data_IF_692378648441
#
_entry.id   IF_692378648441
#
_cell.length_a   1.000
_cell.length_b   1.000
_cell.length_c   1.000
_cell.angle_alpha   90.00
_cell.angle_beta   90.00
_cell.angle_gamma   90.00
#
_symmetry.space_group_name_H-M   'P 1'
#
loop_
_entity.id
_entity.type
_entity.pdbx_description
1 polymer ?
#
# COMPACT_ATOMS: atom_id res chain seq x y z
N UNK A 1 -18.60 -24.68 0.21
CA UNK A 1 -18.80 -23.82 1.24
C UNK A 1 -18.11 -23.72 2.59
N UNK A 2 -17.86 -24.53 3.60
CA UNK A 2 -17.39 -24.96 4.41
C UNK A 2 -15.82 -23.65 4.94
N UNK A 3 -15.28 -23.59 3.85
CA UNK A 3 -14.27 -22.82 3.53
C UNK A 3 -14.57 -20.98 2.87
N UNK A 4 -15.70 -20.98 2.62
CA UNK A 4 -16.15 -19.09 2.53
C UNK A 4 -16.70 -18.95 3.86
N UNK A 5 -17.74 -19.95 4.60
CA UNK A 5 -17.98 -19.11 6.02
C UNK A 5 -16.98 -18.87 6.71
N UNK A 6 -16.38 -19.96 7.09
CA UNK A 6 -14.86 -19.27 8.36
C UNK A 6 -14.10 -18.36 7.51
N UNK A 7 -13.86 -17.80 6.49
CA UNK A 7 -13.14 -16.35 5.60
C UNK A 7 -13.84 -15.72 6.34
N UNK A 8 -14.96 -15.68 6.08
CA UNK A 8 -16.19 -14.24 6.28
C UNK A 8 -16.25 -14.64 7.74
N UNK A 9 -16.24 -15.05 8.53
CA UNK A 9 -16.14 -15.55 9.80
C UNK A 9 -14.92 -14.74 10.18
N UNK A 10 -13.69 -15.00 9.98
CA UNK A 10 -12.61 -14.48 10.76
C UNK A 10 -12.46 -12.84 10.29
N UNK A 11 -12.99 -12.24 8.82
CA UNK A 11 -12.63 -11.09 8.74
C UNK A 11 -14.12 -10.50 9.52
N UNK A 12 -15.28 -10.89 10.00
CA UNK A 12 -16.23 -10.18 10.94
C UNK A 12 -15.54 -10.36 11.69
N UNK A 13 -14.68 -11.09 12.44
CA UNK A 13 -14.24 -10.72 13.79
C UNK A 13 -13.23 -9.89 13.66
N UNK A 14 -12.34 -9.11 13.03
CA UNK A 14 -11.35 -8.42 12.93
C UNK A 14 -12.24 -7.04 12.54
N UNK A 15 -12.68 -7.49 12.09
CA UNK A 15 -14.01 -5.56 11.55
C UNK A 15 -14.69 -5.66 12.89
N UNK A 16 -15.38 -6.49 13.93
CA UNK A 16 -15.76 -6.26 15.15
C UNK A 16 -14.54 -5.74 16.61
N UNK A 17 -13.67 -6.32 16.19
CA UNK A 17 -12.56 -5.73 17.24
C UNK A 17 -12.03 -4.65 16.68
N UNK A 18 -11.79 -4.29 15.40
CA UNK A 18 -11.27 -3.02 15.06
C UNK A 18 -12.73 -1.77 15.03
N UNK A 19 -13.67 -2.10 15.07
CA UNK A 19 -15.00 -1.63 15.35
C UNK A 19 -15.34 -0.76 16.66
N UNK A 20 -15.10 -2.22 17.80
CA UNK A 20 -14.92 -1.38 19.15
C UNK A 20 -13.71 -0.46 19.78
N UNK A 21 -12.68 -0.59 19.09
CA UNK A 21 -11.89 0.37 19.22
C UNK A 21 -12.02 1.91 18.21
N UNK A 22 -12.59 1.89 17.29
CA UNK A 22 -13.43 3.12 16.59
C UNK A 22 -14.05 3.28 17.42
N UNK A 23 -15.04 3.08 18.07
CA UNK A 23 -16.23 3.59 18.99
C UNK A 23 -15.48 3.86 20.06
N UNK A 24 -14.20 3.35 20.42
CA UNK A 24 -13.86 3.86 21.67
C UNK A 24 -13.10 5.29 21.48
N UNK A 25 -12.33 5.07 20.60
CA UNK A 25 -11.45 6.70 20.17
C UNK A 25 -12.45 7.54 19.31
N UNK A 26 -13.46 7.31 19.13
CA UNK A 26 -14.60 8.46 18.56
C UNK A 26 -15.46 8.73 19.31
N UNK A 27 -15.85 8.36 21.01
CA UNK A 27 -17.24 8.38 21.59
C UNK A 27 -17.54 9.40 21.50
N UNK A 28 -16.98 10.48 21.50
CA UNK A 28 -17.08 12.12 22.07
C UNK A 28 -17.89 12.99 20.68
N UNK A 29 -18.07 11.77 19.79
CA UNK A 29 -18.63 12.43 18.20
C UNK A 29 -20.25 12.24 18.72
N UNK A 30 -20.86 13.30 17.97
CA UNK A 30 -22.46 13.34 17.88
C UNK A 30 -23.16 11.80 17.26
N UNK A 31 -23.87 11.24 17.92
CA UNK A 31 -24.76 10.31 17.38
C UNK A 31 -24.69 9.75 15.56
N UNK A 32 -25.46 10.38 15.82
CA UNK A 32 -25.19 10.80 13.59
C UNK A 32 -24.46 10.42 12.99
N UNK A 33 -23.30 11.47 13.21
CA UNK A 33 -21.90 11.47 12.80
C UNK A 33 -21.43 9.66 12.89
N UNK A 34 -21.29 9.38 14.19
CA UNK A 34 -20.76 8.19 14.75
C UNK A 34 -21.80 6.49 13.91
N UNK A 35 -23.10 7.04 13.78
CA UNK A 35 -24.25 6.14 13.11
C UNK A 35 -23.42 6.24 11.46
N UNK A 36 -23.38 7.25 10.70
CA UNK A 36 -23.18 6.90 9.56
C UNK A 36 -21.96 6.35 9.33
N UNK A 37 -20.71 6.99 9.70
CA UNK A 37 -19.46 6.21 10.15
C UNK A 37 -19.44 5.00 10.01
N UNK A 38 -20.04 4.34 11.27
CA UNK A 38 -20.59 2.92 12.06
C UNK A 38 -20.97 2.33 10.47
N UNK A 39 -21.38 2.47 9.38
CA UNK A 39 -22.27 1.96 8.52
C UNK A 39 -21.03 1.61 7.41
N UNK A 40 -20.70 2.47 7.20
CA UNK A 40 -19.58 2.67 6.60
C UNK A 40 -17.94 1.95 6.99
N UNK A 41 -18.15 2.18 8.06
CA UNK A 41 -16.54 1.36 8.57
C UNK A 41 -16.95 0.10 8.22
N UNK A 42 -18.19 -0.76 8.71
CA UNK A 42 -18.04 -2.29 9.14
C UNK A 42 -18.43 -2.63 7.73
N UNK A 43 -18.91 -2.23 6.42
CA UNK A 43 -18.85 -2.75 5.03
C UNK A 43 -18.34 -2.77 4.53
N UNK A 44 -16.98 -1.58 5.08
CA UNK A 44 -15.72 -1.54 3.89
C UNK A 44 -14.73 -2.65 4.91
N UNK A 45 -14.39 -2.62 5.76
CA UNK A 45 -13.41 -3.25 7.08
C UNK A 45 -13.85 -4.80 6.61
N UNK A 46 -15.16 -5.23 6.64
CA UNK A 46 -15.46 -6.59 6.57
C UNK A 46 -15.13 -7.04 4.66
N UNK A 47 -15.31 -6.13 3.89
CA UNK A 47 -14.97 -6.62 2.40
C UNK A 47 -13.08 -6.65 2.58
N UNK A 48 -12.53 -5.34 2.76
CA UNK A 48 -11.06 -5.44 3.33
C UNK A 48 -10.32 -6.69 3.86
N UNK A 49 -11.06 -7.31 4.72
CA UNK A 49 -10.80 -8.94 5.13
C UNK A 49 -11.09 -9.85 4.88
N UNK A 50 -12.13 -9.81 3.90
CA UNK A 50 -12.68 -11.03 3.36
C UNK A 50 -12.42 -11.08 1.60
N UNK A 51 -12.41 -10.19 1.17
CA UNK A 51 -12.65 -10.12 -0.57
C UNK A 51 -10.75 -10.84 -0.79
N UNK A 52 -10.06 -10.70 -0.46
CA UNK A 52 -8.80 -11.03 -0.49
C UNK A 52 -8.26 -12.51 -0.51
N UNK A 53 -9.39 -12.85 0.21
CA UNK A 53 -9.29 -14.49 0.60
C UNK A 53 -9.62 -15.47 -0.77
N UNK A 54 -8.67 -16.50 -1.18
CA UNK A 54 -8.61 -17.18 -2.06
C UNK A 54 -10.24 -18.01 -2.41
N UNK A 55 -10.82 -18.82 -0.69
CA UNK A 55 -11.60 -19.30 -1.47
C UNK A 55 -13.12 -17.70 -2.04
N UNK A 56 -13.12 -16.80 -0.75
CA UNK A 56 -14.25 -15.76 -1.38
C UNK A 56 -13.58 -15.22 -2.78
N UNK A 57 -12.35 -14.92 -3.73
CA UNK A 57 -11.88 -14.86 -4.67
C UNK A 57 -12.74 -15.61 -5.70
N UNK A 58 -12.42 -16.97 -5.21
CA UNK A 58 -12.27 -17.33 -6.21
C UNK A 58 -14.47 -18.27 -6.93
N UNK A 59 -15.04 -18.08 -5.21
CA UNK A 59 -16.33 -18.41 -5.60
C UNK A 59 -16.83 -17.04 -6.63
N UNK A 60 -16.64 -15.73 -6.08
CA UNK A 60 -17.00 -14.34 -6.93
C UNK A 60 -16.50 -14.57 -8.40
N UNK A 61 -15.20 -15.12 -8.61
CA UNK A 61 -14.70 -15.31 -9.88
C UNK A 61 -15.38 -16.32 -10.05
N UNK A 62 -15.96 -17.37 -9.77
CA UNK A 62 -17.18 -18.16 -10.30
C UNK A 62 -18.77 -17.66 -10.46
N UNK A 63 -19.28 -17.04 -10.01
CA UNK A 63 -20.44 -16.47 -9.73
C UNK A 63 -20.76 -15.27 -10.96
N UNK A 64 -19.38 -14.33 -11.47
CA UNK A 64 -18.93 -13.46 -12.09
C UNK A 64 -18.83 -13.74 -13.31
N UNK A 65 -18.89 -15.25 -13.89
CA UNK A 65 -18.66 -16.04 -15.12
C UNK A 65 -20.15 -15.88 -15.81
N UNK A 66 -21.43 -16.21 -15.04
CA UNK A 66 -22.74 -16.04 -15.56
C UNK A 66 -23.13 -14.77 -15.77
N UNK A 67 -22.61 -13.52 -15.32
CA UNK A 67 -23.01 -12.67 -16.16
C UNK A 67 -22.00 -11.14 -16.38
N UNK A 68 -21.77 -10.72 -17.80
CA UNK A 68 -21.14 -9.50 -17.91
C UNK A 68 -21.99 -8.12 -16.74
N UNK A 69 -22.59 -8.05 -16.64
CA UNK A 69 -23.29 -7.06 -16.25
C UNK A 69 -22.80 -6.95 -14.74
N UNK A 70 -22.70 -8.09 -14.04
CA UNK A 70 -22.64 -8.45 -12.34
C UNK A 70 -21.55 -7.96 -11.97
N UNK A 71 -20.46 -7.73 -13.33
CA UNK A 71 -18.82 -7.68 -12.70
C UNK A 71 -18.87 -6.00 -12.40
N UNK A 72 -19.93 -5.11 -12.89
CA UNK A 72 -19.81 -3.79 -12.80
C UNK A 72 -20.56 -3.44 -11.62
N UNK A 73 -21.34 -4.19 -10.95
CA UNK A 73 -21.57 -3.59 -10.08
C UNK A 73 -21.36 -3.59 -8.92
N UNK A 74 -20.12 -4.35 -8.48
CA UNK A 74 -19.15 -4.21 -7.13
C UNK A 74 -19.04 -3.28 -7.68
N UNK A 75 -18.06 -3.10 -8.26
CA UNK A 75 -17.49 -1.18 -7.76
C UNK A 75 -19.13 -0.08 -8.22
N UNK A 76 -19.89 -0.24 -8.45
CA UNK A 76 -21.12 0.49 -8.65
C UNK A 76 -21.16 1.23 -7.55
N UNK A 77 -21.50 -0.23 -6.56
CA UNK A 77 -21.75 0.07 -5.29
C UNK A 77 -20.89 0.32 -4.11
N UNK A 78 -19.34 0.10 -4.86
CA UNK A 78 -18.36 1.02 -3.95
C UNK A 78 -18.70 2.32 -4.24
N UNK A 79 -18.65 3.10 -5.45
CA UNK A 79 -18.81 4.29 -6.29
C UNK A 79 -20.14 4.82 -4.68
N UNK A 80 -21.61 4.20 -5.32
CA UNK A 80 -22.63 4.76 -4.53
C UNK A 80 -22.72 4.95 -2.60
N UNK A 81 -21.88 3.79 -2.22
CA UNK A 81 -21.28 4.14 -0.60
C UNK A 81 -20.27 5.46 -0.72
N UNK A 82 -19.40 5.56 -1.51
CA UNK A 82 -18.38 6.80 -1.11
C UNK A 82 -20.00 8.27 -1.78
N UNK A 83 -20.43 8.04 -1.99
CA UNK A 83 -21.18 9.29 -2.66
C UNK A 83 -21.95 9.91 -1.72
N UNK A 84 -22.50 8.53 -1.02
CA UNK A 84 -23.79 8.55 -0.15
C UNK A 84 -23.20 9.07 1.10
N UNK A 85 -21.51 8.34 1.53
CA UNK A 85 -21.25 9.65 2.90
C UNK A 85 -20.66 10.59 2.43
N UNK A 86 -20.29 11.60 0.94
CA UNK A 86 -19.95 12.65 1.06
C UNK A 86 -21.13 13.44 0.58
N UNK A 87 -21.87 13.20 0.52
CA UNK A 87 -23.80 13.76 0.39
C UNK A 87 -24.05 13.64 1.92
N UNK A 88 -24.02 12.89 2.64
CA UNK A 88 -24.50 13.13 3.81
C UNK A 88 -23.78 14.02 4.78
N UNK A 89 -22.20 14.54 4.64
CA UNK A 89 -21.72 15.60 5.19
C UNK A 89 -21.25 16.85 4.31
N UNK A 90 -22.47 17.17 3.46
CA UNK A 90 -22.88 18.16 2.89
C UNK A 90 -22.07 19.01 1.65
N UNK A 91 -21.24 17.20 1.31
CA UNK A 91 -20.18 17.25 0.04
C UNK A 91 -21.26 17.25 -1.29
N UNK A 92 -20.20 17.77 -2.58
CA UNK A 92 -20.96 17.40 -3.89
C UNK A 92 -20.11 16.16 -4.28
N UNK A 93 -20.56 15.41 -4.60
CA UNK A 93 -19.66 13.86 -5.44
C UNK A 93 -18.83 14.19 -6.86
N UNK A 94 -19.60 15.74 -7.32
CA UNK A 94 -19.26 15.64 -9.00
C UNK A 94 -18.29 17.05 -8.59
N UNK A 95 -18.22 17.49 -7.82
CA UNK A 95 -17.36 19.13 -7.97
C UNK A 95 -16.12 18.44 -8.26
N UNK A 96 -15.72 19.24 -9.06
CA UNK A 96 -14.67 19.49 -9.29
C UNK A 96 -13.52 18.15 -10.21
N UNK A 97 -12.66 18.06 -9.53
CA UNK A 97 -11.98 16.74 -9.95
C UNK A 97 -12.48 15.11 -10.03
N UNK A 98 -13.33 15.20 -8.79
CA UNK A 98 -14.00 14.57 -7.79
C UNK A 98 -15.26 13.49 -9.43
N UNK A 99 -16.13 14.69 -10.23
CA UNK A 99 -16.72 13.84 -11.04
C UNK A 99 -16.15 13.02 -12.22
N UNK A 100 -15.10 13.18 -11.72
CA UNK A 100 -13.97 11.62 -12.65
C UNK A 100 -13.98 10.36 -12.29
N UNK A 101 -14.31 10.58 -10.61
CA UNK A 101 -14.68 9.24 -9.88
C UNK A 101 -14.95 7.99 -10.69
N UNK A 102 -16.27 8.12 -11.09
CA UNK A 102 -16.80 6.79 -11.87
C UNK A 102 -16.06 6.24 -12.66
N UNK A 103 -15.23 7.10 -13.50
CA UNK A 103 -14.88 6.51 -14.83
C UNK A 103 -13.36 6.10 -14.51
N UNK A 104 -12.41 6.50 -13.79
CA UNK A 104 -11.64 5.72 -13.63
C UNK A 104 -12.24 4.93 -12.50
N UNK A 105 -12.70 4.04 -11.72
CA UNK A 105 -13.06 3.36 -10.80
C UNK A 105 -13.42 2.36 -11.69
N UNK A 106 -13.88 2.64 -12.76
CA UNK A 106 -14.73 1.49 -13.65
C UNK A 106 -13.89 1.32 -14.93
N UNK A 107 -13.01 1.77 -15.17
CA UNK A 107 -11.68 1.60 -16.45
C UNK A 107 -10.78 0.57 -16.20
N UNK A 108 -10.67 0.12 -15.30
CA UNK A 108 -9.68 -0.93 -15.54
C UNK A 108 -10.19 -2.44 -15.22
N UNK A 109 -12.06 -2.47 -14.78
CA UNK A 109 -12.84 -3.63 -14.62
C UNK A 109 -13.30 -3.55 -16.09
N UNK A 110 -13.53 -2.47 -16.57
CA UNK A 110 -14.50 -2.88 -18.27
C UNK A 110 -13.26 -3.29 -19.24
N UNK A 111 -11.98 -2.09 -18.83
CA UNK A 111 -10.70 -2.69 -19.67
C UNK A 111 -10.61 -4.67 -19.67
N UNK A 112 -10.34 -4.65 -18.22
CA UNK A 112 -9.98 -5.97 -18.57
C UNK A 112 -11.16 -7.20 -19.08
N UNK A 113 -12.25 -6.71 -18.90
CA UNK A 113 -12.99 -7.11 -19.47
C UNK A 113 -13.30 -7.41 -21.24
N UNK A 114 -12.85 -6.43 -21.43
CA UNK A 114 -12.80 -5.71 -23.31
C UNK A 114 -11.42 -6.71 -23.42
N UNK A 115 -10.54 -6.46 -23.01
CA UNK A 115 -9.28 -7.04 -23.54
C UNK A 115 -8.60 -8.21 -22.40
N UNK A 116 -9.22 -9.33 -22.28
CA UNK A 116 -9.09 -11.12 -21.26
C UNK A 116 -7.63 -11.04 -22.35
N UNK A 117 -6.46 -11.27 -21.10
CA UNK A 117 -5.17 -11.84 -21.40
C UNK A 117 -4.66 -12.76 -20.49
N UNK A 118 -4.49 -14.24 -20.74
CA UNK A 118 -3.56 -15.20 -19.48
C UNK A 118 -2.10 -14.66 -19.11
N UNK A 119 -1.46 -14.14 -19.74
CA UNK A 119 -0.16 -13.40 -19.62
C UNK A 119 -0.18 -12.25 -18.95
N UNK A 120 1.04 -11.69 -17.90
CA UNK A 120 0.98 -10.33 -17.16
C UNK A 120 1.59 -9.57 -18.92
N UNK A 121 0.47 -8.59 -18.94
CA UNK A 121 0.65 -7.51 -20.09
C UNK A 121 1.29 -6.45 -19.63
N UNK A 122 1.81 -5.54 -20.30
CA UNK A 122 2.36 -4.42 -20.54
C UNK A 122 0.96 -3.47 -20.15
N UNK A 123 -0.30 -3.66 -20.89
CA UNK A 123 -1.33 -2.58 -20.35
C UNK A 123 -1.79 -3.08 -19.13
N UNK A 124 -1.85 -4.45 -18.68
CA UNK A 124 -2.01 -4.36 -17.23
C UNK A 124 -1.22 -3.14 -16.15
N UNK A 125 0.04 -2.71 -16.62
CA UNK A 125 0.35 -1.97 -15.65
C UNK A 125 0.39 -0.12 -16.41
N UNK A 126 0.15 -0.03 -17.64
CA UNK A 126 -1.29 1.17 -17.87
C UNK A 126 -2.57 1.30 -17.25
N UNK A 127 -3.21 0.41 -17.12
CA UNK A 127 -4.14 0.55 -16.28
C UNK A 127 -4.18 0.90 -15.06
N UNK A 128 -3.04 0.25 -14.26
CA UNK A 128 -2.62 0.39 -12.48
C UNK A 128 -2.14 1.56 -12.73
N UNK A 129 -1.47 2.40 -13.77
CA UNK A 129 -0.96 3.21 -13.57
C UNK A 129 -2.06 4.68 -13.59
N UNK A 130 -3.33 4.24 -14.83
CA UNK A 130 -4.42 4.37 -14.56
C UNK A 130 -5.30 5.03 -13.87
N UNK A 131 -4.89 4.00 -12.64
CA UNK A 131 -6.10 3.80 -11.72
C UNK A 131 -5.02 4.76 -10.32
N UNK A 132 -3.84 4.23 -9.98
CA UNK A 132 -2.79 4.72 -9.20
C UNK A 132 -3.00 6.19 -8.99
N UNK A 133 -2.14 6.71 -10.24
CA UNK A 133 -2.02 8.17 -10.53
C UNK A 133 -3.38 9.12 -9.82
N UNK A 134 -4.51 8.74 -10.82
CA UNK A 134 -5.63 10.06 -10.25
C UNK A 134 -6.08 9.55 -9.18
N UNK A 135 -5.80 8.28 -8.45
CA UNK A 135 -6.32 8.23 -6.95
C UNK A 135 -5.68 9.29 -6.16
N UNK A 136 -4.05 9.89 -6.17
CA UNK A 136 -3.79 10.49 -5.22
C UNK A 136 -3.70 11.97 -5.83
N UNK A 137 -4.41 12.06 -6.90
CA UNK A 137 -4.73 13.46 -7.62
C UNK A 137 -6.02 13.82 -7.05
N UNK A 138 -6.91 13.15 -7.12
CA UNK A 138 -8.37 13.58 -7.30
C UNK A 138 -8.44 13.91 -5.79
N UNK A 139 -9.27 14.73 -5.65
CA UNK A 139 -9.33 15.45 -4.00
C UNK A 139 -11.00 15.87 -4.05
N UNK A 140 -11.85 14.99 -3.33
CA UNK A 140 -12.90 15.45 -2.53
C UNK A 140 -12.65 16.53 -2.13
N UNK A 141 -13.88 18.20 -2.01
CA UNK A 141 -14.08 18.46 -1.27
C UNK A 141 -14.30 18.46 -0.13
N UNK A 142 -15.23 17.79 0.62
CA UNK A 142 -15.51 17.02 1.48
C UNK A 142 -14.25 15.85 2.15
N UNK A 143 -13.95 16.41 3.44
CA UNK A 143 -13.16 15.33 3.80
C UNK A 143 -14.25 14.06 3.88
N UNK A 144 -12.82 12.84 3.96
CA UNK A 144 -13.44 11.25 3.18
C UNK A 144 -12.89 10.18 4.60
N UNK A 145 -12.24 10.80 5.93
CA UNK A 145 -12.44 10.34 6.91
C UNK A 145 -13.74 9.88 7.57
N UNK A 146 -12.88 8.84 8.33
CA UNK A 146 -14.19 7.82 9.21
C UNK A 146 -13.33 8.11 10.32
N UNK A 147 -14.39 8.84 11.40
CA UNK A 147 -15.35 9.85 11.12
C UNK A 147 -14.61 11.04 10.67
N UNK A 148 -15.70 12.28 9.92
CA UNK A 148 -15.44 13.54 9.51
C UNK A 148 -14.99 14.27 10.30
N UNK A 149 -15.50 14.76 11.54
CA UNK A 149 -15.53 15.28 12.38
C UNK A 149 -15.00 14.48 13.67
N UNK A 150 -13.83 13.59 13.24
CA UNK A 150 -13.45 12.75 14.64
C UNK A 150 -11.97 12.36 14.57
N UNK A 151 -10.90 11.76 15.39
CA UNK A 151 -9.84 11.56 15.02
C UNK A 151 -9.04 10.76 14.39
N UNK A 152 -10.48 9.94 13.25
CA UNK A 152 -9.55 9.61 11.72
C UNK A 152 -9.16 7.96 11.71
N UNK A 153 -9.84 6.95 11.49
CA UNK A 153 -9.18 5.83 11.85
C UNK A 153 -8.56 5.43 10.44
N UNK A 154 -8.94 5.69 9.15
CA UNK A 154 -9.15 5.45 7.92
C UNK A 154 -10.37 6.45 6.99
N UNK A 155 -9.97 6.56 5.60
CA UNK A 155 -10.82 7.10 4.57
C UNK A 155 -11.34 6.24 4.01
N UNK A 156 -12.97 6.57 3.46
CA UNK A 156 -13.40 5.75 3.00
C UNK A 156 -13.36 5.94 1.59
N UNK A 157 -12.68 6.75 0.85
CA UNK A 157 -12.22 7.00 -0.24
C UNK A 157 -11.05 5.95 -0.56
N UNK A 158 -9.73 6.09 0.16
CA UNK A 158 -8.74 5.16 0.35
C UNK A 158 -9.42 3.57 0.37
N UNK A 159 -9.99 3.20 1.29
CA UNK A 159 -10.76 1.94 1.34
C UNK A 159 -11.55 1.41 0.21
N UNK A 160 -12.20 2.38 -0.29
CA UNK A 160 -13.18 2.12 -1.84
C UNK A 160 -11.72 1.96 -2.92
N UNK A 161 -11.18 2.67 -3.21
CA UNK A 161 -10.20 2.67 -4.18
C UNK A 161 -9.45 1.38 -3.97
N UNK A 162 -8.63 0.54 -2.74
CA UNK A 162 -8.16 -0.32 -2.87
C UNK A 162 -9.16 -1.56 -3.21
N UNK A 163 -10.26 -2.02 -2.16
CA UNK A 163 -11.07 -2.78 -3.07
C UNK A 163 -11.53 -2.87 -4.25
N UNK A 164 -11.68 -2.16 -5.16
CA UNK A 164 -11.51 -1.55 -6.44
C UNK A 164 -9.89 -1.94 -7.19
N UNK A 165 -9.19 -1.75 -6.67
CA UNK A 165 -8.03 -2.06 -7.41
C UNK A 165 -7.80 -3.85 -6.99
N UNK A 166 -8.08 -4.59 -5.86
CA UNK A 166 -8.20 -5.35 -5.70
C UNK A 166 -9.10 -5.89 -6.43
N UNK A 167 -10.43 -5.97 -6.66
CA UNK A 167 -11.24 -6.72 -7.38
C UNK A 167 -11.16 -6.48 -9.22
N UNK A 168 -10.58 -5.44 -9.15
CA UNK A 168 -10.20 -5.35 -10.74
C UNK A 168 -8.81 -6.27 -11.18
N UNK A 169 -8.22 -6.21 -10.35
CA UNK A 169 -6.65 -6.55 -10.71
C UNK A 169 -6.99 -8.08 -9.99
N UNK A 170 -7.09 -8.40 -9.08
CA UNK A 170 -7.35 -9.69 -8.32
C UNK A 170 -8.32 -10.78 -9.31
N UNK A 171 -9.60 -10.10 -8.96
CA UNK A 171 -10.86 -11.28 -9.24
C UNK A 171 -11.14 -11.07 -10.47
N UNK A 172 -11.33 -10.19 -11.79
CA UNK A 172 -11.37 -9.59 -12.91
C UNK A 172 -10.29 -9.76 -13.44
N UNK A 173 -9.12 -9.66 -13.46
CA UNK A 173 -7.86 -10.04 -14.51
C UNK A 173 -7.29 -10.88 -14.04
N UNK A 174 -7.16 -11.38 -12.33
CA UNK A 174 -6.98 -13.21 -12.22
C UNK A 174 -5.38 -13.19 -11.91
N UNK A 175 -5.17 -11.71 -11.13
CA UNK A 175 -3.71 -11.88 -10.93
C UNK A 175 -3.78 -12.65 -9.82
N UNK A 176 -2.83 -14.04 -9.76
CA UNK A 176 -2.29 -14.32 -8.15
C UNK A 176 -1.59 -14.30 -7.47
N UNK A 177 -1.36 -14.29 -6.43
CA UNK A 177 -0.63 -13.70 -5.50
C UNK A 177 -0.11 -12.38 -4.96
N UNK A 178 -1.47 -11.53 -4.97
CA UNK A 178 -1.12 -9.78 -4.56
C UNK A 178 -1.20 -10.08 -3.15
N UNK A 179 -1.29 -11.00 -2.13
CA UNK A 179 -1.70 -11.22 -0.53
C UNK A 179 -2.54 -10.34 0.22
N UNK A 180 -3.28 -9.75 -0.64
CA UNK A 180 -4.11 -9.11 0.03
C UNK A 180 -5.35 -9.47 1.14
N UNK A 181 -5.20 -10.23 2.15
CA UNK A 181 -5.74 -10.81 2.84
C UNK A 181 -5.19 -10.75 4.49
N UNK A 182 -6.14 -10.34 5.24
CA UNK A 182 -5.16 -10.64 6.90
C UNK A 182 -4.84 -12.62 6.99
N UNK A 183 -3.67 -12.73 7.57
CA UNK A 183 -3.73 -14.12 8.13
C UNK A 183 -2.38 -13.88 8.72
N UNK A 184 -2.70 -14.63 9.91
CA UNK A 184 -1.89 -14.80 11.20
C UNK A 184 -0.77 -16.00 11.03
N UNK A 185 0.33 -15.32 10.66
CA UNK A 185 1.27 -16.92 10.88
C UNK A 185 2.11 -15.73 11.87
N UNK A 186 2.90 -16.95 12.74
CA UNK A 186 4.06 -16.59 13.95
C UNK A 186 5.61 -16.21 12.63
N UNK A 187 5.54 -17.19 11.84
CA UNK A 187 6.78 -17.47 10.63
C UNK A 187 6.97 -15.73 10.29
N UNK A 188 5.75 -15.37 9.54
CA UNK A 188 5.52 -14.56 8.77
C UNK A 188 5.85 -13.11 9.76
N UNK A 189 5.14 -12.80 10.93
CA UNK A 189 5.68 -11.87 11.77
C UNK A 189 6.86 -11.67 12.40
N UNK A 190 7.87 -12.82 12.82
CA UNK A 190 9.30 -12.92 13.01
C UNK A 190 9.83 -12.65 11.90
N UNK A 191 9.55 -12.71 10.39
CA UNK A 191 10.08 -12.08 9.05
C UNK A 191 9.95 -10.64 9.11
N UNK A 192 8.90 -10.32 9.39
CA UNK A 192 8.42 -8.67 9.53
C UNK A 192 9.18 -8.13 10.43
N UNK A 193 9.26 -8.69 12.12
CA UNK A 193 10.09 -8.00 12.83
C UNK A 193 11.82 -7.72 13.13
N UNK A 194 12.30 -9.13 11.83
CA UNK A 194 13.54 -9.16 11.39
C UNK A 194 13.69 -7.96 10.66
N UNK A 195 12.78 -7.69 9.55
CA UNK A 195 12.88 -6.95 8.48
C UNK A 195 12.75 -5.56 9.16
N UNK A 196 11.87 -4.89 9.89
CA UNK A 196 11.63 -3.76 11.09
C UNK A 196 13.10 -3.72 11.75
N UNK A 197 13.27 -4.50 12.76
CA UNK A 197 14.86 -4.10 13.29
C UNK A 197 15.91 -4.29 12.39
N UNK A 198 15.92 -4.55 11.31
CA UNK A 198 17.19 -4.59 10.13
C UNK A 198 17.25 -3.31 9.43
N UNK A 199 16.15 -2.90 9.48
CA UNK A 199 16.02 -1.36 8.74
C UNK A 199 16.42 -0.45 10.02
N UNK A 200 15.85 -0.70 11.46
CA UNK A 200 16.61 0.05 12.18
C UNK A 200 17.93 0.18 12.55
N UNK A 201 18.41 -0.94 12.58
CA UNK A 201 20.00 -0.98 12.42
C UNK A 201 20.53 -0.77 11.47
N UNK A 202 20.07 -0.62 10.13
CA UNK A 202 20.97 0.22 9.56
C UNK A 202 20.57 1.86 9.33
N UNK A 203 19.69 2.16 9.84
CA UNK A 203 19.13 3.52 9.67
C UNK A 203 19.98 4.50 11.13
N UNK A 204 20.56 3.04 11.76
CA UNK A 204 21.10 3.48 13.42
C UNK A 204 22.48 3.62 12.76
N UNK A 205 23.20 2.77 12.00
CA UNK A 205 24.55 2.83 11.48
C UNK A 205 24.64 4.14 10.83
N UNK A 206 23.47 4.38 9.85
CA UNK A 206 23.79 5.78 9.32
C UNK A 206 23.51 7.27 9.46
N UNK A 207 22.67 7.12 10.94
CA UNK A 207 23.18 8.21 11.70
C UNK A 207 24.27 8.28 12.70
N UNK A 208 24.56 7.37 13.49
CA UNK A 208 25.81 7.26 13.75
C UNK A 208 27.13 7.43 13.05
N UNK A 209 27.33 6.89 12.00
CA UNK A 209 28.48 7.69 11.33
C UNK A 209 28.07 8.33 10.65
N UNK A 210 27.24 9.65 10.33
CA UNK A 210 26.87 10.80 9.94
C UNK A 210 27.01 11.71 10.95
N UNK A 211 26.87 11.41 12.30
CA UNK A 211 26.75 12.56 13.61
C UNK A 211 25.67 12.74 13.72
N UNK A 212 24.12 12.38 13.20
CA UNK A 212 22.81 12.91 12.95
C UNK A 212 22.24 12.01 14.42
N UNK A 213 22.78 11.30 15.57
CA UNK A 213 21.96 11.03 16.35
C UNK A 213 22.05 11.65 17.34
N UNK A 214 20.22 12.32 17.42
CA UNK A 214 20.02 12.93 18.80
C UNK A 214 19.18 11.61 19.61
N UNK A 215 19.55 11.67 20.83
CA UNK A 215 19.08 10.17 22.16
C UNK A 215 18.11 11.18 23.09
N UNK A 216 17.53 12.65 23.09
CA UNK A 216 16.87 12.96 23.46
C UNK A 216 15.16 12.46 23.49
N UNK A 217 14.89 11.16 23.13
CA UNK A 217 13.39 10.89 22.93
C UNK A 217 12.68 10.56 23.72
N UNK A 218 13.07 9.88 24.86
CA UNK A 218 12.70 9.25 26.20
C UNK A 218 11.18 9.74 26.92
N UNK A 219 11.55 11.53 26.19
CA UNK A 219 10.35 12.61 27.38
C UNK A 219 8.99 12.66 25.83
N UNK A 220 8.93 12.68 24.79
CA UNK A 220 8.24 13.05 24.03
C UNK A 220 7.22 11.44 24.08
N UNK A 221 7.66 10.68 24.00
CA UNK A 221 6.76 8.97 24.19
C UNK A 221 5.98 9.16 25.39
N UNK A 222 6.52 9.83 26.61
CA UNK A 222 5.74 9.86 28.36
C UNK A 222 4.73 11.15 27.60
N UNK A 223 4.85 11.84 27.22
CA UNK A 223 4.06 13.49 26.56
C UNK A 223 2.56 12.69 25.92
N UNK A 224 2.84 11.82 24.82
CA UNK A 224 1.34 11.37 24.26
C UNK A 224 0.80 10.11 25.04
N UNK A 225 1.15 9.53 25.23
CA UNK A 225 0.43 8.44 26.07
C UNK A 225 0.27 7.41 25.14
N UNK A 226 0.30 5.51 25.42
CA UNK A 226 0.12 4.74 24.83
C UNK A 226 -0.83 4.81 23.63
N UNK A 227 -2.03 5.13 24.22
CA UNK A 227 -3.36 4.96 23.46
C UNK A 227 -3.22 5.69 22.56
N UNK A 228 -2.76 7.28 22.41
CA UNK A 228 -2.69 7.96 21.31
C UNK A 228 -1.56 7.46 20.23
N UNK A 229 -0.43 6.86 20.38
CA UNK A 229 0.81 6.19 19.73
C UNK A 229 -0.47 4.87 19.28
N UNK A 230 -0.95 4.01 19.97
CA UNK A 230 -1.71 2.98 19.17
C UNK A 230 -2.90 3.40 18.36
N UNK A 231 -3.55 4.76 18.38
CA UNK A 231 -4.54 5.39 17.96
C UNK A 231 -3.95 5.47 16.28
N UNK A 232 -2.80 5.94 16.05
CA UNK A 232 -1.74 6.88 15.12
C UNK A 232 -1.00 5.41 14.33
N UNK A 233 -0.75 4.19 14.96
CA UNK A 233 -0.26 2.93 14.35
C UNK A 233 -1.59 2.76 13.91
N UNK A 234 -2.55 2.28 13.74
CA UNK A 234 -3.82 1.78 13.76
C UNK A 234 -4.30 2.90 12.01
N UNK A 235 -4.06 4.51 12.29
CA UNK A 235 -4.55 4.70 11.38
C UNK A 235 -3.46 4.76 10.28
N UNK A 236 -2.42 4.95 10.48
CA UNK A 236 -0.93 4.41 9.67
C UNK A 236 -1.04 3.37 8.58
N UNK A 237 -1.38 2.43 9.86
CA UNK A 237 -1.70 0.89 8.97
C UNK A 237 -2.43 0.75 8.14
N UNK A 238 -4.12 0.96 8.81
CA UNK A 238 -4.94 0.65 8.12
C UNK A 238 -5.51 2.07 6.57
N UNK A 239 -5.00 2.98 7.19
CA UNK A 239 -4.64 4.01 5.77
C UNK A 239 -3.59 4.23 5.00
N UNK A 240 -2.57 4.53 5.51
CA UNK A 240 -1.33 4.75 4.53
C UNK A 240 -0.35 3.64 4.24
N UNK A 241 -0.13 2.64 5.33
CA UNK A 241 0.67 1.57 4.29
C UNK A 241 0.15 0.40 3.72
N UNK A 242 -1.36 0.08 4.90
CA UNK A 242 -1.57 -0.88 3.42
C UNK A 242 -2.32 -0.48 2.24
N UNK A 243 -2.54 0.81 1.76
CA UNK A 243 -2.63 1.53 0.62
C UNK A 243 -1.48 1.12 -0.56
N UNK A 244 -0.35 1.97 -0.17
CA UNK A 244 1.00 1.97 -0.68
C UNK A 244 1.28 0.34 -1.02
N UNK A 245 1.25 -0.95 0.68
CA UNK A 245 1.80 -1.98 -0.30
C UNK A 245 0.97 -2.74 -1.13
N UNK A 246 -0.23 -2.73 -1.01
CA UNK A 246 -0.99 -3.35 -1.66
C UNK A 246 -0.49 -2.84 -3.54
N UNK A 247 -0.66 -1.30 -3.79
CA UNK A 247 -0.13 -1.25 -5.01
C UNK A 247 0.95 -1.13 -5.63
N UNK A 248 1.94 -0.85 -4.27
CA UNK A 248 3.59 -1.21 -4.62
C UNK A 248 4.43 -2.98 -4.40
N UNK A 249 3.62 -3.62 -3.68
CA UNK A 249 3.85 -4.73 -3.43
C UNK A 249 3.08 -5.91 -4.16
N UNK A 250 1.59 -6.10 -3.59
CA UNK A 250 1.26 -6.60 -4.11
C UNK A 250 0.62 -6.70 -5.81
N UNK A 251 0.36 -5.47 -6.17
CA UNK A 251 0.40 -4.95 -7.15
C UNK A 251 1.80 -4.97 -8.32
N UNK A 252 2.07 -3.65 -8.54
CA UNK A 252 3.60 -3.59 -8.93
C UNK A 252 4.67 -4.77 -9.27
N UNK A 253 5.16 -4.96 -7.80
CA UNK A 253 6.56 -5.62 -7.60
C UNK A 253 5.88 -7.24 -8.24
N UNK A 254 4.67 -7.44 -7.78
CA UNK A 254 3.78 -8.77 -8.11
C UNK A 254 4.18 -9.19 -9.43
N UNK A 255 3.53 -8.14 -10.35
CA UNK A 255 3.43 -8.15 -11.93
C UNK A 255 4.79 -8.26 -12.20
N UNK A 256 5.64 -7.49 -12.28
CA UNK A 256 7.04 -6.88 -12.65
C UNK A 256 7.59 -7.82 -12.18
N UNK A 257 8.33 -9.04 -10.89
CA UNK A 257 8.12 -10.42 -11.05
C UNK A 257 7.64 -11.43 -12.06
N UNK A 258 6.40 -11.48 -12.12
CA UNK A 258 5.76 -12.07 -13.00
C UNK A 258 5.96 -11.99 -14.86
N UNK A 259 6.18 -10.54 -14.64
CA UNK A 259 6.45 -10.40 -16.13
C UNK A 259 7.82 -10.43 -16.33
N UNK A 260 8.90 -10.55 -16.06
CA UNK A 260 10.29 -10.58 -15.93
C UNK A 260 10.75 -12.39 -16.25
N UNK A 261 9.79 -12.91 -15.54
CA UNK A 261 9.79 -14.39 -15.14
C UNK A 261 9.38 -15.22 -16.61
N UNK A 262 8.35 -14.10 -17.37
CA UNK A 262 7.95 -14.57 -18.30
C UNK A 262 9.03 -14.86 -19.68
N UNK A 263 10.12 -13.76 -19.66
CA UNK A 263 10.65 -13.75 -20.96
C UNK A 263 12.30 -14.33 -20.01
N UNK A 264 12.24 -15.12 -19.25
CA UNK A 264 13.23 -16.30 -18.57
C UNK A 264 14.59 -15.37 -18.72
N UNK A 265 14.77 -13.96 -18.76
CA UNK A 265 15.60 -13.41 -18.83
C UNK A 265 15.69 -12.11 -17.94
N UNK A 266 16.28 -11.56 -16.49
CA UNK A 266 16.17 -11.05 -16.17
C UNK A 266 17.16 -9.59 -16.44
N UNK A 267 18.01 -9.78 -17.02
CA UNK A 267 19.51 -8.96 -17.26
C UNK A 267 18.87 -7.86 -18.10
N UNK A 268 18.23 -8.22 -19.34
CA UNK A 268 17.60 -6.63 -19.84
C UNK A 268 17.05 -6.10 -18.44
N UNK A 269 15.85 -6.06 -18.24
CA UNK A 269 15.32 -5.82 -17.28
C UNK A 269 15.75 -5.19 -15.97
N UNK A 270 16.68 -5.84 -15.51
CA UNK A 270 18.17 -4.65 -14.43
C UNK A 270 18.57 -3.85 -15.62
N UNK A 271 19.14 -4.06 -16.39
CA UNK A 271 20.14 -2.85 -17.19
C UNK A 271 19.51 -1.64 -17.64
N UNK A 272 18.22 -2.22 -18.16
CA UNK A 272 17.81 -1.04 -18.12
C UNK A 272 16.50 -0.43 -17.11
N UNK A 273 16.41 -0.79 -16.40
CA UNK A 273 15.72 -0.14 -15.17
C UNK A 273 16.90 0.70 -14.63
N UNK A 274 17.93 0.23 -14.31
CA UNK A 274 19.43 0.70 -13.40
C UNK A 274 19.44 2.11 -14.40
N UNK A 275 19.67 1.62 -15.27
CA UNK A 275 19.90 3.09 -16.40
C UNK A 275 18.53 4.22 -16.05
N UNK A 276 17.46 3.77 -16.66
CA UNK A 276 16.26 4.78 -15.96
C UNK A 276 16.35 5.03 -14.55
N UNK A 277 16.61 4.31 -13.93
CA UNK A 277 16.16 5.04 -12.37
C UNK A 277 17.90 5.58 -11.90
N UNK A 278 18.61 5.28 -12.46
CA UNK A 278 19.65 6.20 -12.08
C UNK A 278 19.68 7.82 -12.70
N UNK A 279 19.07 7.76 -13.87
CA UNK A 279 18.89 8.91 -14.36
C UNK A 279 17.45 9.74 -13.68
N UNK A 280 16.63 9.07 -13.15
CA UNK A 280 15.16 9.56 -12.47
C UNK A 280 16.48 10.12 -11.02
N UNK A 281 16.76 9.29 -9.96
CA UNK A 281 17.38 9.64 -8.81
C UNK A 281 18.67 10.79 -8.96
N UNK A 282 19.49 10.90 -10.45
CA UNK A 282 19.80 12.07 -10.46
C UNK A 282 19.33 13.02 -10.33
N UNK A 283 18.41 13.28 -11.27
CA UNK A 283 17.43 14.45 -11.51
C UNK A 283 16.69 14.65 -10.17
N UNK A 284 16.36 13.59 -9.42
CA UNK A 284 15.86 13.62 -7.70
C UNK A 284 16.84 14.86 -6.89
N UNK A 285 17.96 14.00 -6.97
CA UNK A 285 18.82 14.66 -6.33
C UNK A 285 19.70 15.76 -6.08
N UNK A 286 19.65 16.04 -8.01
CA UNK A 286 19.92 17.25 -8.65
C UNK A 286 18.84 18.77 -8.16
N UNK A 287 17.39 18.23 -8.40
CA UNK A 287 16.68 19.35 -8.29
C UNK A 287 16.02 19.59 -6.79
N UNK A 288 16.61 18.56 -5.71
CA UNK A 288 16.48 18.80 -4.36
C UNK A 288 17.16 19.33 -3.84
N UNK A 289 18.63 18.94 -3.83
CA UNK A 289 20.15 19.31 -3.03
C UNK A 289 20.92 19.24 -3.68
N UNK A 290 21.58 20.57 -4.49
CA UNK A 290 22.75 20.18 -4.82
C UNK A 290 24.22 19.85 -4.40
N UNK A 291 24.20 19.88 -3.00
CA UNK A 291 25.15 19.23 -2.04
C UNK A 291 25.12 17.57 -2.29
N UNK A 292 24.13 16.71 -2.00
CA UNK A 292 23.99 15.46 -1.81
C UNK A 292 23.00 14.76 -2.71
N UNK A 293 23.11 15.53 -4.06
CA UNK A 293 21.95 14.97 -5.48
C UNK A 293 22.96 13.32 -5.82
N UNK A 294 24.28 13.49 -5.33
CA UNK A 294 24.51 11.78 -5.39
C UNK A 294 24.36 10.69 -4.43
N UNK A 295 23.02 11.30 -3.09
CA UNK A 295 22.80 10.36 -2.42
C UNK A 295 21.68 9.44 -3.49
N UNK A 296 20.75 9.59 -3.48
CA UNK A 296 19.45 8.78 -4.20
C UNK A 296 20.35 7.88 -5.21
N UNK A 297 21.74 8.46 -5.96
CA UNK A 297 21.78 7.53 -7.03
C UNK A 297 22.70 6.72 -6.10
N UNK A 298 23.28 7.14 -5.40
CA UNK A 298 24.19 5.70 -4.62
C UNK A 298 23.44 4.61 -4.02
N UNK A 299 21.97 5.00 -3.56
CA UNK A 299 21.04 4.17 -2.93
C UNK A 299 20.53 3.63 -4.37
N UNK A 300 20.46 3.66 -5.02
CA UNK A 300 20.06 3.16 -6.55
C UNK A 300 21.12 2.09 -7.07
N UNK A 301 21.95 2.32 -7.34
CA UNK A 301 23.17 1.94 -7.50
C UNK A 301 23.44 0.51 -6.39
N UNK A 302 23.35 0.67 -5.40
CA UNK A 302 23.90 -0.47 -4.03
C UNK A 302 22.28 -1.28 -4.38
N UNK A 303 20.91 -0.72 -4.47
CA UNK A 303 19.75 -1.66 -4.12
C UNK A 303 20.39 -2.72 -5.81
N UNK A 304 20.30 -2.24 -6.80
CA UNK A 304 20.19 -2.87 -8.19
C UNK A 304 21.61 -3.42 -8.31
N UNK A 305 23.14 -3.64 -7.55
CA UNK A 305 23.90 -3.89 -7.50
C UNK A 305 23.47 -5.69 -6.13
N UNK A 306 22.77 -5.37 -5.01
CA UNK A 306 22.23 -6.33 -4.46
C UNK A 306 21.34 -7.44 -4.91
N UNK A 307 20.44 -6.44 -6.09
CA UNK A 307 19.80 -7.62 -6.75
C UNK A 307 20.01 -8.34 -8.06
N UNK A 308 21.47 -7.46 -8.51
CA UNK A 308 22.26 -8.36 -9.39
C UNK A 308 22.87 -9.15 -9.06
N UNK A 309 23.54 -9.55 -7.44
CA UNK A 309 24.52 -10.57 -7.09
C UNK A 309 23.34 -11.31 -6.61
N UNK A 310 22.14 -11.40 -6.04
CA UNK A 310 21.43 -12.27 -5.56
C UNK A 310 20.67 -13.17 -6.98
N UNK A 311 20.44 -12.16 -7.91
CA UNK A 311 19.22 -12.87 -9.22
C UNK A 311 20.81 -13.88 -9.58
N UNK A 312 22.28 -13.23 -9.92
CA UNK A 312 23.15 -13.99 -10.39
C UNK A 312 23.55 -15.46 -9.54
N UNK A 313 23.15 -15.67 -8.62
CA UNK A 313 23.40 -16.62 -7.32
C UNK A 313 22.09 -17.85 -7.58
N UNK A 314 20.88 -17.86 -8.82
CA UNK A 314 20.46 -18.55 -9.21
C UNK A 314 19.75 -19.17 -7.97
N UNK A 315 19.64 -19.10 -6.64
CA UNK A 315 18.59 -19.35 -6.01
C UNK A 315 17.50 -19.09 -5.92
N UNK A 316 17.11 -18.05 -6.68
CA UNK A 316 15.60 -17.65 -6.55
C UNK A 316 14.91 -17.46 -7.80
N UNK A 317 13.72 -17.38 -7.63
CA UNK A 317 12.76 -17.57 -9.33
C UNK A 317 13.50 -15.80 -10.08
N UNK A 318 13.59 -16.03 -11.30
CA UNK A 318 14.52 -15.33 -11.98
C UNK A 318 13.57 -13.76 -11.99
N UNK A 319 14.30 -12.36 -11.28
CA UNK A 319 13.84 -11.34 -11.89
C UNK A 319 13.15 -10.87 -11.04
N UNK A 320 12.93 -11.58 -9.67
CA UNK A 320 12.29 -11.77 -8.56
C UNK A 320 12.94 -10.33 -7.99
N UNK A 321 14.31 -10.12 -7.72
CA UNK A 321 15.37 -9.23 -6.99
C UNK A 321 14.70 -7.96 -7.66
N UNK A 322 15.47 -8.02 -9.08
CA UNK A 322 14.92 -6.82 -10.31
C UNK A 322 14.19 -6.21 -9.74
N UNK A 323 12.65 -7.00 -10.01
CA UNK A 323 11.51 -6.27 -9.61
C UNK A 323 11.38 -5.52 -7.89
N UNK A 324 11.66 -6.17 -7.22
CA UNK A 324 12.25 -5.74 -6.38
C UNK A 324 13.31 -4.18 -5.78
N UNK A 325 14.34 -4.10 -6.48
CA UNK A 325 15.22 -3.02 -6.80
C UNK A 325 13.95 -1.94 -7.33
N UNK A 326 13.90 -2.00 -8.14
CA UNK A 326 12.68 -1.50 -8.99
C UNK A 326 11.65 -0.69 -8.18
N UNK A 327 10.95 -1.67 -7.73
CA UNK A 327 9.73 -1.31 -6.65
C UNK A 327 10.23 -0.62 -5.76
N UNK A 328 11.55 -0.92 -4.98
CA UNK A 328 12.25 0.09 -4.37
C UNK A 328 12.63 1.52 -4.44
N UNK A 329 13.12 1.57 -5.22
CA UNK A 329 13.71 3.14 -5.67
C UNK A 329 12.60 3.73 -6.42
N UNK A 330 11.12 3.06 -6.86
CA UNK A 330 10.26 4.13 -7.49
C UNK A 330 9.20 4.33 -6.11
N UNK A 331 9.34 3.60 -5.11
CA UNK A 331 8.61 3.94 -3.62
C UNK A 331 10.15 5.33 -2.97
N UNK A 332 11.02 5.20 -2.96
CA UNK A 332 11.45 6.43 -2.29
C UNK A 332 11.30 7.73 -3.49
N UNK A 333 11.14 7.33 -4.71
CA UNK A 333 11.50 8.78 -5.46
C UNK A 333 9.75 8.88 -5.55
N UNK A 334 8.78 8.52 -5.51
CA UNK A 334 7.57 9.16 -5.05
C UNK A 334 7.56 9.69 -4.03
N UNK A 335 8.08 9.10 -2.62
CA UNK A 335 8.40 10.81 -2.06
C UNK A 335 9.16 11.78 -2.07
N UNK A 336 9.65 12.53 -3.32
CA UNK A 336 10.40 13.39 -3.54
C UNK A 336 9.46 14.80 -2.51
N UNK A 337 7.84 14.62 -3.02
CA UNK A 337 7.34 15.56 -2.37
C UNK A 337 7.40 16.04 -0.82
N UNK A 338 7.89 15.26 -0.20
CA UNK A 338 8.61 14.91 1.48
C UNK A 338 9.51 16.19 1.18
N UNK A 339 10.04 16.53 0.05
CA UNK A 339 11.23 17.72 0.27
C UNK A 339 12.74 17.49 0.71
N UNK A 340 12.31 16.85 1.89
CA UNK A 340 14.14 15.70 2.06
C UNK A 340 14.68 15.00 0.83
N UNK A 341 15.86 15.03 0.80
CA UNK A 341 16.62 13.91 -0.01
C UNK A 341 17.39 12.55 0.78
N UNK A 342 17.39 13.17 1.79
CA UNK A 342 17.53 11.87 2.92
C UNK A 342 15.91 10.85 3.06
N UNK A 343 15.23 11.74 3.20
CA UNK A 343 13.56 11.09 3.29
C UNK A 343 13.44 10.03 1.92
N UNK A 344 13.99 10.76 1.12
CA UNK A 344 13.58 9.69 -0.39
C UNK A 344 14.89 8.53 -0.41
N UNK A 345 15.87 9.07 0.37
CA UNK A 345 16.71 7.90 -0.02
C UNK A 345 16.32 6.82 0.78
N UNK A 346 16.38 6.89 2.39
CA UNK A 346 15.81 6.37 3.18
C UNK A 346 14.57 5.16 3.06
N UNK A 347 13.28 6.25 2.22
CA UNK A 347 12.00 5.49 1.86
C UNK A 347 12.73 4.49 0.75
N UNK A 348 13.92 4.58 -0.09
CA UNK A 348 13.74 3.61 -1.00
C UNK A 348 14.67 2.22 -0.27
N UNK A 349 15.46 3.05 0.51
CA UNK A 349 15.64 1.51 1.69
C UNK A 349 14.75 0.58 2.19
N UNK A 350 13.79 1.44 2.71
CA UNK A 350 12.88 1.06 3.45
C UNK A 350 11.63 0.33 2.79
N UNK A 351 11.22 0.34 1.21
CA UNK A 351 10.76 -0.17 0.27
C UNK A 351 11.51 -1.39 -0.09
N UNK A 352 12.93 -1.42 0.14
CA UNK A 352 13.41 -2.84 -0.18
C UNK A 352 12.94 -3.99 1.01
N UNK A 353 13.37 -3.35 2.54
CA UNK A 353 12.39 -4.38 3.84
C UNK A 353 11.21 -4.47 3.32
N UNK A 354 10.30 -3.93 2.78
CA UNK A 354 8.95 -4.19 2.95
C UNK A 354 8.68 -5.39 1.76
N UNK A 355 9.25 -4.74 0.59
CA UNK A 355 9.58 -5.63 -0.25
C UNK A 355 9.90 -7.00 -0.20
N UNK A 356 10.89 -7.27 0.42
CA UNK A 356 11.36 -8.32 0.95
C UNK A 356 10.55 -9.37 1.71
N UNK A 357 9.72 -8.00 2.80
CA UNK A 357 8.86 -9.13 3.77
C UNK A 357 7.58 -9.76 2.61
N UNK A 358 7.31 -8.97 1.62
CA UNK A 358 6.25 -9.25 0.68
C UNK A 358 6.99 -10.50 0.47
N UNK A 359 8.26 -10.74 0.28
CA UNK A 359 8.06 -11.43 -1.32
C UNK A 359 8.56 -13.34 -0.36
N UNK A 360 8.99 -13.03 1.25
CA UNK A 360 8.85 -13.98 2.35
C UNK A 360 7.48 -14.48 2.77
N UNK A 361 6.92 -13.44 2.62
CA UNK A 361 5.38 -13.49 3.66
C UNK A 361 4.17 -14.23 2.24
N UNK A 362 4.07 -13.97 1.46
CA UNK A 362 3.53 -12.96 0.15
C UNK A 362 2.00 -12.34 0.60
N UNK A 363 2.01 -11.67 1.48
CA UNK A 363 1.14 -11.08 2.06
C UNK A 363 1.22 -9.40 2.17
N UNK A 364 0.50 -8.35 1.76
CA UNK A 364 0.85 -7.45 1.89
C UNK A 364 0.38 -6.74 3.45
N UNK A 365 -0.37 -7.62 4.12
CA UNK A 365 -0.52 -7.03 5.49
C UNK A 365 0.86 -6.95 6.44
N UNK A 366 1.56 -7.92 6.24
CA UNK A 366 3.18 -7.82 6.63
C UNK A 366 3.71 -7.20 6.11
N UNK A 367 3.91 -6.34 5.00
CA UNK A 367 4.87 -5.23 4.21
C UNK A 367 4.05 -4.20 5.05
N UNK A 368 2.77 -4.03 5.37
CA UNK A 368 1.87 -2.51 5.82
C UNK A 368 2.54 -2.80 7.25
N UNK A 369 2.57 -3.74 7.80
CA UNK A 369 3.10 -3.79 9.47
C UNK A 369 4.43 -3.47 9.59
N UNK A 370 5.49 -3.80 8.69
CA UNK A 370 6.94 -3.45 8.80
C UNK A 370 6.43 -2.04 8.35
N UNK A 371 6.15 -1.18 7.09
CA UNK A 371 5.64 0.03 6.59
C UNK A 371 5.66 0.96 8.05
N UNK A 372 4.11 0.56 8.56
CA UNK A 372 3.59 0.99 9.69
C UNK A 372 4.74 1.46 11.02
N UNK A 373 4.90 0.02 11.38
CA UNK A 373 6.40 0.42 12.31
C UNK A 373 7.93 1.29 11.83
N UNK A 374 7.66 1.44 10.60
CA UNK A 374 9.20 2.32 9.99
C UNK A 374 8.22 3.66 10.44
N UNK A 375 7.01 4.47 9.98
CA UNK A 375 6.73 5.44 10.36
C UNK A 375 6.77 5.78 11.76
N UNK A 376 6.43 4.76 12.60
CA UNK A 376 5.99 4.80 13.67
C UNK A 376 7.16 5.10 14.33
N UNK A 377 8.21 4.64 13.97
CA UNK A 377 10.02 4.55 14.55
C UNK A 377 10.32 5.98 14.58
N UNK A 378 10.09 7.24 14.17
CA UNK A 378 9.92 8.11 14.45
C UNK A 378 10.06 8.73 15.75
N UNK A 379 9.10 8.33 16.09
CA UNK A 379 8.54 7.77 17.77
C UNK A 379 9.63 7.44 18.51
N UNK A 380 10.34 6.51 17.69
CA UNK A 380 11.50 5.53 19.02
C UNK A 380 13.35 6.23 18.87
N UNK A 381 13.05 6.72 17.60
CA UNK A 381 14.58 7.88 17.15
C UNK A 381 14.42 8.97 17.02
N UNK A 382 13.51 10.03 17.23
CA UNK A 382 12.88 11.52 16.97
C UNK A 382 14.23 11.98 15.79
N UNK A 383 13.75 11.38 14.96
CA UNK A 383 14.66 12.19 13.46
C UNK A 383 14.56 13.84 13.09
N UNK A 384 14.52 14.04 14.25
CA UNK A 384 14.25 15.76 13.97
C UNK A 384 15.72 16.18 13.82
N UNK A 385 15.84 16.63 12.67
CA UNK A 385 16.66 17.29 11.55
C UNK A 385 16.63 16.44 10.38
N UNK A 386 16.07 15.79 9.53
CA UNK A 386 15.77 15.48 8.30
C UNK A 386 14.62 15.85 7.47
N UNK A 387 14.14 17.79 8.12
CA UNK A 387 13.56 18.29 7.45
C UNK A 387 14.16 19.63 6.66
#
# INVERSE_FOLDING_TARGET
MKNYLQYIRSGSIITGILFALFLYFNKDQPLNELLMASVCFVLLHLLLFTLGNEGVAAQLTTDLKAGTEKTVLFPVCLIALLYIYIIYHGGSPLEGSAALFPFFALFPVLGFLAFKKTYIAWSDFVFLLLLLIPSVSISFKSNTSLPVHGNGFSSVYKLVIMLLAFYAFGIIRGIKDIGFYPVFQWRALGIALACWLGFLGLVWLIAYASGFLNLSVAEAFAEEGFAQGLRNMIRVFLGTALFEELFFRGLIQNMLAKKIGQYKNWRPFWQWSLVLFAALAFLTGYLMDKSLFWLPLLITGLLFAAAYLIEKSGKTSQGTYTALAITSIFFGLVHFHAGSIIFVGLASIAGWFYGYTYLKTRNVFYAALVHTLVNSSEFLFALDGLR
#
